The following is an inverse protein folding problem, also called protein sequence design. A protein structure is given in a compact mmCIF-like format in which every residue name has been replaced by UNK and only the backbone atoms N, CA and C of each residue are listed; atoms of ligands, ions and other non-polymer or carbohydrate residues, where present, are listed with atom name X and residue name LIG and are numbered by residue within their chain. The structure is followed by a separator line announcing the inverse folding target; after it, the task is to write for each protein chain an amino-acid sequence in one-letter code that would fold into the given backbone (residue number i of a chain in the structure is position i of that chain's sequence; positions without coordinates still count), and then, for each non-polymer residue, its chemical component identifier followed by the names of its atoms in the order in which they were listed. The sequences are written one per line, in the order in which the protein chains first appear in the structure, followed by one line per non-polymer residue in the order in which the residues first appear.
data_IF_193638174666
#
_entry.id   IF_193638174666
#
_cell.length_a   1.000
_cell.length_b   1.000
_cell.length_c   1.000
_cell.angle_alpha   90.00
_cell.angle_beta   90.00
_cell.angle_gamma   90.00
#
_symmetry.space_group_name_H-M   'P 1'
#
loop_
_entity.id
_entity.type
_entity.pdbx_description
1 polymer ?
#
# COMPACT_ATOMS: atom_id res chain seq x y z
N UNK A 1 -40.67 27.42 -18.74
CA UNK A 1 -41.41 26.13 -19.42
C UNK A 1 -41.25 25.83 -20.89
N UNK A 2 -40.22 26.58 -21.37
CA UNK A 2 -39.89 26.46 -22.78
C UNK A 2 -38.56 25.44 -22.62
N UNK A 3 -38.12 24.92 -21.70
CA UNK A 3 -36.95 23.49 -21.75
C UNK A 3 -37.22 22.01 -21.72
N UNK A 4 -38.66 21.93 -21.34
CA UNK A 4 -39.50 20.67 -21.08
C UNK A 4 -39.86 20.21 -22.63
N UNK A 5 -40.06 20.91 -23.48
CA UNK A 5 -40.40 20.65 -24.73
C UNK A 5 -39.26 20.25 -25.82
N UNK A 6 -38.37 20.53 -25.80
CA UNK A 6 -36.96 19.88 -26.40
C UNK A 6 -37.00 18.24 -26.28
N UNK A 7 -36.56 18.68 -25.14
CA UNK A 7 -36.31 16.93 -24.52
C UNK A 7 -37.78 15.61 -25.07
N UNK A 8 -38.95 16.26 -25.15
CA UNK A 8 -39.40 14.86 -25.53
C UNK A 8 -39.63 15.25 -26.89
N UNK A 9 -39.24 15.60 -28.36
CA UNK A 9 -38.91 15.48 -30.21
C UNK A 9 -38.18 14.38 -29.72
N UNK A 10 -36.62 14.45 -29.51
CA UNK A 10 -35.80 13.33 -29.66
C UNK A 10 -36.45 11.81 -28.78
N UNK A 11 -36.91 12.03 -28.36
CA UNK A 11 -37.32 10.40 -28.21
C UNK A 11 -38.82 9.66 -28.92
N UNK A 12 -39.27 10.22 -29.90
CA UNK A 12 -39.99 9.73 -31.16
C UNK A 12 -39.57 9.55 -32.10
N UNK A 13 -38.64 10.16 -32.45
CA UNK A 13 -38.20 9.44 -34.08
C UNK A 13 -36.99 9.27 -34.51
N UNK A 14 -36.92 8.51 -35.31
CA UNK A 14 -35.50 7.67 -35.89
C UNK A 14 -34.54 8.40 -36.44
N UNK A 15 -33.84 7.77 -36.69
CA UNK A 15 -32.72 7.90 -37.33
C UNK A 15 -32.45 9.04 -38.41
N UNK A 16 -33.55 9.11 -39.41
CA UNK A 16 -33.97 9.98 -40.53
C UNK A 16 -34.34 11.57 -39.96
N UNK A 17 -34.86 11.67 -38.92
CA UNK A 17 -34.92 12.87 -38.51
C UNK A 17 -34.07 13.97 -38.07
N UNK A 18 -32.79 13.07 -37.49
CA UNK A 18 -31.80 13.62 -36.72
C UNK A 18 -30.56 14.55 -38.28
N UNK A 19 -30.92 13.72 -39.36
CA UNK A 19 -29.77 13.96 -40.44
C UNK A 19 -30.47 15.82 -41.20
N UNK A 20 -31.76 16.21 -40.67
CA UNK A 20 -32.24 17.29 -41.20
C UNK A 20 -32.40 18.42 -40.16
N UNK A 21 -32.31 18.21 -38.87
CA UNK A 21 -32.85 19.20 -37.78
C UNK A 21 -31.37 19.32 -37.07
N UNK A 22 -30.45 18.78 -37.58
CA UNK A 22 -28.66 19.32 -36.45
C UNK A 22 -28.65 20.62 -37.38
N UNK A 23 -28.33 21.36 -38.62
CA UNK A 23 -28.06 22.49 -39.01
C UNK A 23 -28.93 23.27 -38.29
N UNK A 24 -30.59 23.31 -38.72
CA UNK A 24 -31.30 24.29 -37.74
C UNK A 24 -31.30 24.39 -35.98
N UNK A 25 -31.21 23.60 -35.36
CA UNK A 25 -30.79 23.60 -33.99
C UNK A 25 -29.52 24.38 -33.90
N UNK A 26 -28.37 24.22 -34.79
CA UNK A 26 -27.73 25.00 -34.54
C UNK A 26 -27.77 25.95 -34.87
N UNK A 27 -28.36 26.50 -35.76
CA UNK A 27 -28.49 28.03 -35.94
C UNK A 27 -29.56 28.23 -34.92
N UNK A 28 -30.52 28.18 -34.73
CA UNK A 28 -31.50 28.36 -33.34
C UNK A 28 -30.37 28.63 -32.25
N UNK A 29 -29.00 28.13 -31.95
CA UNK A 29 -28.39 27.97 -30.53
C UNK A 29 -27.49 29.08 -30.97
N UNK A 30 -27.02 29.36 -31.93
CA UNK A 30 -26.43 30.45 -32.40
C UNK A 30 -27.16 31.76 -32.81
N UNK A 31 -28.58 32.11 -32.82
CA UNK A 31 -29.36 32.95 -32.71
C UNK A 31 -29.82 33.20 -31.03
N UNK A 32 -29.87 32.58 -30.39
CA UNK A 32 -30.09 32.98 -28.84
C UNK A 32 -28.95 33.02 -28.38
N UNK A 33 -27.72 32.54 -28.48
CA UNK A 33 -26.40 33.15 -27.79
C UNK A 33 -25.50 34.19 -28.32
N UNK A 34 -25.87 35.43 -28.23
CA UNK A 34 -25.51 36.62 -28.54
C UNK A 34 -24.32 36.19 -28.35
N UNK A 35 -23.16 36.45 -29.62
CA UNK A 35 -22.03 36.38 -30.06
C UNK A 35 -20.28 36.57 -29.28
N UNK A 36 -20.44 35.98 -27.91
CA UNK A 36 -19.22 36.15 -27.94
C UNK A 36 -18.84 34.57 -27.79
N UNK A 37 -17.32 34.82 -28.56
CA UNK A 37 -16.48 33.01 -28.37
C UNK A 37 -16.52 32.59 -27.27
N UNK A 38 -16.72 30.95 -27.59
CA UNK A 38 -16.81 30.18 -26.15
C UNK A 38 -15.42 30.83 -25.38
N UNK A 39 -15.65 31.26 -24.38
CA UNK A 39 -14.13 31.84 -23.20
C UNK A 39 -13.39 30.42 -23.00
N UNK A 40 -13.04 30.27 -23.86
CA UNK A 40 -12.52 28.85 -23.62
C UNK A 40 -10.53 29.37 -24.61
N UNK A 41 -9.46 28.34 -24.03
CA UNK A 41 -8.26 28.67 -24.11
C UNK A 41 -7.88 27.99 -25.48
N UNK A 42 -7.08 28.03 -26.17
CA UNK A 42 -6.64 27.27 -27.21
C UNK A 42 -5.46 26.61 -27.39
N UNK A 43 -5.33 25.17 -27.79
CA UNK A 43 -4.00 24.10 -27.68
C UNK A 43 -4.29 23.31 -26.06
N UNK A 44 -3.06 23.02 -26.21
CA UNK A 44 -2.83 21.65 -25.42
C UNK A 44 -1.70 22.52 -23.86
N UNK A 45 -2.39 23.88 -23.59
CA UNK A 45 -1.74 24.20 -22.33
C UNK A 45 0.04 24.57 -22.60
N UNK A 46 0.29 25.04 -21.62
CA UNK A 46 1.47 25.35 -21.15
C UNK A 46 2.07 25.25 -19.44
N UNK A 47 2.49 25.81 -18.53
CA UNK A 47 3.38 25.14 -17.49
C UNK A 47 2.65 24.20 -17.01
N UNK A 48 2.81 22.47 -16.21
CA UNK A 48 2.90 21.92 -15.55
C UNK A 48 1.66 22.45 -14.33
N UNK A 49 0.92 21.52 -14.08
CA UNK A 49 0.11 21.67 -12.69
C UNK A 49 -0.79 19.95 -12.67
N UNK A 50 -0.52 20.22 -11.31
CA UNK A 50 -1.32 18.43 -10.78
C UNK A 50 -2.73 19.07 -10.47
N UNK A 51 -3.65 18.65 -11.17
CA UNK A 51 -5.04 18.57 -10.47
C UNK A 51 -5.47 16.71 -9.87
N UNK A 52 -6.76 17.45 -8.89
CA UNK A 52 -7.06 15.96 -8.82
C UNK A 52 -8.58 15.72 -8.76
N UNK A 53 -8.92 14.82 -8.64
CA UNK A 53 -10.49 13.90 -9.19
C UNK A 53 -10.67 13.47 -7.99
N UNK A 54 -10.92 13.68 -6.96
CA UNK A 54 -11.87 13.06 -5.62
C UNK A 54 -12.52 11.62 -5.99
N UNK A 55 -12.73 11.06 -5.45
CA UNK A 55 -13.58 9.66 -5.64
C UNK A 55 -15.48 10.49 -4.92
N UNK A 56 -15.99 10.18 -5.78
CA UNK A 56 -17.56 10.74 -5.95
C UNK A 56 -17.83 12.30 -6.67
N UNK A 57 -16.78 13.00 -7.11
CA UNK A 57 -16.72 13.97 -8.03
C UNK A 57 -17.75 13.65 -8.86
N UNK A 58 -18.26 14.65 -9.86
CA UNK A 58 -19.30 14.37 -10.69
C UNK A 58 -18.41 15.52 -11.68
N UNK A 59 -18.77 15.70 -12.84
CA UNK A 59 -18.89 16.61 -13.62
C UNK A 59 -18.44 18.09 -13.90
N UNK A 60 -19.32 18.55 -13.22
CA UNK A 60 -19.79 19.64 -12.35
C UNK A 60 -18.40 20.07 -11.83
N UNK A 61 -18.08 19.27 -10.54
CA UNK A 61 -16.61 19.30 -9.65
C UNK A 61 -15.42 18.92 -10.61
N UNK A 62 -15.48 18.15 -11.04
CA UNK A 62 -14.24 18.21 -12.04
C UNK A 62 -13.92 19.43 -13.05
N UNK A 63 -14.57 19.97 -13.74
CA UNK A 63 -15.30 21.15 -14.25
C UNK A 63 -14.80 22.68 -13.36
N UNK A 64 -15.18 22.58 -12.46
CA UNK A 64 -14.84 23.74 -10.90
C UNK A 64 -13.30 23.73 -10.89
N UNK A 65 -12.67 22.15 -10.73
CA UNK A 65 -11.61 21.82 -10.63
C UNK A 65 -10.58 22.31 -11.33
N UNK A 66 -10.45 22.28 -12.74
CA UNK A 66 -9.77 22.65 -13.73
C UNK A 66 -10.02 23.58 -13.67
N UNK A 67 -10.89 24.87 -13.69
CA UNK A 67 -10.74 26.40 -13.81
C UNK A 67 -10.23 26.62 -12.46
N UNK A 68 -10.30 26.19 -11.20
CA UNK A 68 -9.56 27.00 -10.13
C UNK A 68 -7.96 26.31 -10.92
N UNK A 69 -7.58 25.40 -10.81
CA UNK A 69 -6.39 25.20 -10.96
C UNK A 69 -5.41 25.56 -12.35
N UNK A 70 -6.24 26.86 -12.65
CA UNK A 70 -6.17 27.69 -14.34
C UNK A 70 -5.88 26.67 -15.44
N UNK A 71 -6.45 25.34 -15.55
CA UNK A 71 -6.24 24.37 -16.72
C UNK A 71 -7.09 24.93 -17.59
N UNK A 72 -8.39 25.09 -17.52
CA UNK A 72 -9.30 25.49 -18.17
C UNK A 72 -9.58 27.11 -18.02
N UNK A 73 -10.22 27.92 -18.94
CA UNK A 73 -10.50 29.07 -18.89
C UNK A 73 -12.00 29.30 -18.30
N UNK A 74 -12.98 28.64 -18.42
CA UNK A 74 -14.27 28.71 -18.00
C UNK A 74 -14.73 27.19 -17.78
N UNK A 75 -15.48 26.88 -16.48
CA UNK A 75 -15.53 25.58 -16.36
C UNK A 75 -17.04 24.95 -16.89
N UNK A 76 -17.86 26.36 -17.25
CA UNK A 76 -19.41 25.94 -18.30
C UNK A 76 -18.89 25.83 -19.41
N UNK A 77 -17.65 25.98 -20.12
CA UNK A 77 -17.61 25.82 -21.16
C UNK A 77 -16.61 24.06 -21.19
N UNK A 78 -16.61 23.53 -20.31
CA UNK A 78 -15.75 22.63 -20.31
C UNK A 78 -16.87 21.70 -19.46
N UNK A 79 -17.66 22.36 -18.41
CA UNK A 79 -18.85 21.32 -18.51
C UNK A 79 -20.07 20.54 -19.75
N UNK A 80 -20.03 21.84 -20.27
CA UNK A 80 -20.71 21.72 -21.46
C UNK A 80 -20.07 21.03 -22.66
N UNK A 81 -18.83 20.85 -22.44
CA UNK A 81 -17.97 19.69 -23.86
C UNK A 81 -18.58 18.01 -22.66
N UNK A 82 -18.64 18.22 -21.44
CA UNK A 82 -18.62 16.66 -20.77
C UNK A 82 -20.41 16.14 -21.48
N UNK A 83 -21.16 17.45 -20.72
CA UNK A 83 -22.51 17.24 -21.45
C UNK A 83 -23.16 16.38 -23.04
N UNK A 84 -22.16 17.35 -24.02
CA UNK A 84 -21.77 16.09 -25.30
C UNK A 84 -20.97 15.03 -25.12
N UNK A 85 -20.34 14.67 -23.98
CA UNK A 85 -19.21 13.12 -24.57
C UNK A 85 -20.09 12.48 -23.53
N UNK A 86 -21.28 11.45 -23.23
CA UNK A 86 -22.08 10.80 -22.28
C UNK A 86 -21.07 9.25 -21.78
N UNK A 87 -19.93 8.77 -22.96
CA UNK A 87 -19.15 7.90 -22.80
C UNK A 87 -18.35 8.13 -21.71
N UNK A 88 -17.60 9.44 -21.28
CA UNK A 88 -16.23 10.15 -20.46
C UNK A 88 -16.66 9.59 -19.42
N UNK A 89 -15.46 8.99 -18.55
CA UNK A 89 -16.12 8.70 -16.96
C UNK A 89 -14.60 8.74 -16.79
N UNK A 90 -14.45 9.90 -15.47
CA UNK A 90 -13.98 9.95 -15.08
C UNK A 90 -13.04 9.04 -13.83
N UNK A 91 -11.77 8.71 -13.64
CA UNK A 91 -11.89 7.99 -12.64
C UNK A 91 -10.63 9.02 -11.39
N UNK A 92 -11.24 8.84 -10.20
CA UNK A 92 -10.37 9.33 -9.12
C UNK A 92 -8.46 9.04 -9.29
N UNK A 93 -8.15 10.39 -8.90
CA UNK A 93 -6.93 10.42 -9.04
C UNK A 93 -5.99 12.00 -9.03
N UNK A 94 -4.85 11.89 -8.79
CA UNK A 94 -4.36 12.87 -9.40
C UNK A 94 -3.48 12.72 -10.85
N UNK A 95 -3.80 14.27 -11.87
CA UNK A 95 -3.64 14.00 -13.27
C UNK A 95 -2.20 15.39 -13.29
N UNK A 96 -1.46 14.72 -14.25
CA UNK A 96 -0.45 15.58 -14.59
C UNK A 96 -1.19 16.67 -15.96
N UNK A 97 -1.37 17.93 -15.65
CA UNK A 97 -2.16 19.08 -17.00
C UNK A 97 -0.98 19.90 -17.03
N UNK A 98 -1.52 20.84 -17.91
CA UNK A 98 -0.52 22.11 -18.16
C UNK A 98 -1.68 23.41 -18.30
N UNK A 99 -1.14 24.19 -17.29
CA UNK A 99 -2.56 25.83 -17.50
C UNK A 99 -2.83 26.11 -18.70
N UNK A 100 -4.07 26.94 -19.09
CA UNK A 100 -4.35 27.33 -20.58
C UNK A 100 -4.71 26.41 -21.36
N UNK A 101 -5.05 25.35 -20.90
CA UNK A 101 -5.68 24.28 -21.72
C UNK A 101 -6.86 24.59 -22.41
N UNK A 102 -7.24 24.11 -23.93
CA UNK A 102 -8.81 24.76 -24.63
C UNK A 102 -9.17 22.81 -23.94
N UNK A 103 -10.71 23.42 -23.64
CA UNK A 103 -11.50 22.56 -22.97
C UNK A 103 -11.30 20.79 -23.69
N UNK A 104 -11.26 21.24 -25.17
CA UNK A 104 -11.26 19.79 -25.80
C UNK A 104 -10.11 19.40 -25.02
N UNK A 105 -8.36 19.87 -25.04
CA UNK A 105 -7.32 19.30 -24.78
C UNK A 105 -7.28 18.76 -23.21
N UNK A 106 -8.04 19.70 -22.63
CA UNK A 106 -8.08 19.25 -21.28
C UNK A 106 -8.95 17.75 -20.96
N UNK A 107 -9.82 17.56 -21.68
CA UNK A 107 -10.86 16.17 -21.19
C UNK A 107 -10.05 15.16 -22.03
N UNK A 108 -9.26 15.21 -23.31
CA UNK A 108 -8.52 14.38 -23.78
C UNK A 108 -7.02 13.82 -22.92
N UNK A 109 -6.61 14.94 -22.10
CA UNK A 109 -5.73 14.55 -21.21
C UNK A 109 -6.09 13.86 -20.16
N UNK A 110 -7.25 13.96 -19.78
CA UNK A 110 -7.92 12.89 -18.22
C UNK A 110 -7.99 11.88 -18.79
N UNK A 111 -8.29 11.50 -19.89
CA UNK A 111 -8.79 10.01 -20.51
C UNK A 111 -7.11 9.69 -20.92
N UNK A 112 -5.99 10.14 -20.79
CA UNK A 112 -4.92 9.41 -21.58
C UNK A 112 -4.13 9.19 -20.38
N UNK A 113 -4.35 7.48 -20.02
CA UNK A 113 -3.97 7.06 -18.38
C UNK A 113 -2.33 7.49 -18.21
N UNK A 114 -1.47 7.84 -19.19
CA UNK A 114 -0.26 8.41 -19.30
C UNK A 114 0.23 9.74 -18.41
N UNK A 115 -1.42 10.51 -18.06
CA UNK A 115 -1.08 11.82 -17.38
C UNK A 115 -1.77 11.60 -16.18
N UNK A 116 -1.98 10.07 -15.60
CA UNK A 116 -1.78 10.06 -13.87
C UNK A 116 -0.74 10.18 -13.34
N UNK A 117 -0.55 10.93 -12.01
CA UNK A 117 0.47 11.38 -11.53
C UNK A 117 -0.06 9.81 -10.29
N UNK A 118 0.99 9.01 -10.71
CA UNK A 118 0.56 7.90 -9.47
C UNK A 118 1.52 8.41 -8.04
N UNK A 119 0.66 8.91 -7.64
CA UNK A 119 1.42 9.10 -5.85
C UNK A 119 1.26 7.47 -4.94
N UNK A 120 1.86 7.20 -4.50
CA UNK A 120 1.61 5.58 -4.08
C UNK A 120 2.73 5.88 -2.43
N UNK A 121 2.27 4.78 -1.17
CA UNK A 121 2.76 4.54 -0.47
C UNK A 121 3.28 3.31 -0.54
N UNK A 122 4.40 3.39 -0.73
CA UNK A 122 5.24 2.10 -0.59
C UNK A 122 5.38 1.93 0.73
N UNK A 123 4.99 -0.16 0.96
CA UNK A 123 5.11 -0.57 2.16
C UNK A 123 6.38 -1.92 2.03
N UNK A 124 7.57 -2.01 2.41
CA UNK A 124 8.47 -2.68 1.99
C UNK A 124 7.83 -3.80 3.05
N UNK A 125 9.24 -4.73 2.74
CA UNK A 125 8.67 -6.38 3.62
C UNK A 125 9.18 -5.73 4.77
N UNK A 126 9.02 -6.33 6.35
CA UNK A 126 9.03 -6.24 7.25
C UNK A 126 8.79 -5.10 8.22
N UNK A 127 8.15 -4.26 7.33
CA UNK A 127 8.33 -2.86 7.84
C UNK A 127 6.64 -2.99 9.52
N UNK A 128 7.45 -2.45 10.10
CA UNK A 128 6.01 -1.94 11.34
C UNK A 128 5.03 -1.64 11.58
N UNK A 129 4.01 -1.57 11.93
CA UNK A 129 2.43 -0.74 11.99
C UNK A 129 3.08 0.78 12.15
N UNK A 130 3.51 0.90 12.47
CA UNK A 130 3.89 2.28 13.30
C UNK A 130 4.45 2.82 11.86
N UNK A 131 5.81 2.74 11.08
CA UNK A 131 6.01 3.13 10.32
C UNK A 131 4.82 3.10 8.87
N UNK A 132 4.36 2.53 8.85
CA UNK A 132 3.03 1.77 7.70
C UNK A 132 2.06 3.52 8.12
N UNK A 133 1.63 3.60 9.53
CA UNK A 133 1.00 4.78 9.82
C UNK A 133 1.55 6.55 9.27
N UNK A 134 3.36 5.88 10.06
CA UNK A 134 3.58 7.66 9.75
C UNK A 134 3.90 7.67 7.65
N UNK A 135 3.91 6.62 7.12
CA UNK A 135 3.67 6.89 6.05
C UNK A 135 2.53 7.20 5.27
N UNK A 136 1.48 6.87 5.71
CA UNK A 136 0.00 7.35 5.53
C UNK A 136 -0.17 8.88 6.13
N UNK A 137 0.28 9.24 6.99
CA UNK A 137 0.22 10.36 6.87
C UNK A 137 0.96 11.06 6.43
N UNK A 138 2.63 11.04 5.79
CA UNK A 138 3.37 12.08 4.97
C UNK A 138 2.95 11.96 4.13
N UNK A 139 1.92 10.75 3.22
CA UNK A 139 2.08 10.81 1.38
C UNK A 139 0.80 10.89 1.35
N UNK A 140 -0.27 9.91 2.25
CA UNK A 140 -1.58 9.98 1.54
C UNK A 140 -2.17 11.49 2.59
N UNK A 141 -1.69 12.41 3.11
CA UNK A 141 -2.14 13.68 3.72
C UNK A 141 -3.34 13.74 4.58
N UNK A 142 -3.33 12.14 5.07
CA UNK A 142 -4.19 11.85 6.60
C UNK A 142 -3.67 12.40 7.99
N UNK A 143 -4.64 12.87 8.50
CA UNK A 143 -4.12 13.06 10.21
C UNK A 143 -4.03 11.82 10.72
N UNK A 144 -2.63 12.14 11.29
CA UNK A 144 -1.90 11.48 12.22
C UNK A 144 -3.21 10.37 13.56
N UNK A 145 -4.23 11.27 14.14
CA UNK A 145 -5.61 11.03 14.85
C UNK A 145 -6.26 10.04 13.56
N UNK A 146 -6.77 10.44 12.83
CA UNK A 146 -7.58 9.59 11.85
C UNK A 146 -6.65 7.90 11.56
N UNK A 147 -5.68 8.51 11.23
CA UNK A 147 -4.94 6.81 10.52
C UNK A 147 -4.53 6.36 12.39
N UNK A 148 -4.46 6.65 13.39
CA UNK A 148 -4.40 5.90 14.58
C UNK A 148 -5.74 5.12 15.19
N UNK A 149 -7.12 6.30 14.80
CA UNK A 149 -8.64 5.68 15.14
C UNK A 149 -8.42 4.55 14.19
N UNK A 150 -8.58 4.40 13.22
CA UNK A 150 -8.64 3.48 12.16
C UNK A 150 -7.61 1.72 12.37
N UNK A 151 -6.41 2.66 12.73
CA UNK A 151 -5.79 1.07 13.08
C UNK A 151 -5.66 0.77 14.55
N UNK A 152 -6.44 1.30 15.50
CA UNK A 152 -7.20 0.80 16.49
C UNK A 152 -8.71 -0.38 16.81
N UNK A 153 -9.60 0.17 15.66
CA UNK A 153 -10.67 -0.24 15.19
C UNK A 153 -10.08 -1.53 14.42
N UNK A 154 -9.77 -2.73 15.11
CA UNK A 154 -8.88 -4.05 14.67
C UNK A 154 -10.31 -4.90 13.93
N UNK A 155 -11.76 -4.55 14.85
CA UNK A 155 -12.75 -4.86 14.44
C UNK A 155 -13.52 -4.65 13.16
N UNK A 156 -13.05 -3.85 12.47
CA UNK A 156 -13.54 -3.28 11.20
C UNK A 156 -12.74 -3.83 9.77
N UNK A 157 -11.87 -4.73 10.05
CA UNK A 157 -11.19 -5.42 9.19
C UNK A 157 -11.29 -6.43 8.72
N UNK A 158 -12.74 -7.19 9.59
CA UNK A 158 -13.03 -8.86 9.25
C UNK A 158 -12.01 -10.08 9.63
N UNK A 159 -11.34 -9.29 10.28
CA UNK A 159 -10.38 -9.90 10.90
C UNK A 159 -10.23 -11.66 11.36
N UNK A 160 -9.55 -12.60 11.56
CA UNK A 160 -10.07 -13.85 12.67
C UNK A 160 -10.25 -13.17 13.85
N UNK A 161 -11.42 -13.97 14.81
CA UNK A 161 -11.28 -13.89 16.23
C UNK A 161 -10.24 -13.95 17.05
N UNK A 162 -9.68 -12.98 17.98
CA UNK A 162 -7.79 -13.11 19.06
C UNK A 162 -7.83 -12.23 18.20
N UNK A 163 -7.52 -11.92 17.40
CA UNK A 163 -6.49 -10.64 16.71
C UNK A 163 -6.76 -9.49 17.18
N UNK A 164 -5.65 -8.84 17.94
CA UNK A 164 -5.77 -7.44 18.74
C UNK A 164 -4.93 -6.11 18.21
N UNK A 165 -4.43 -6.53 16.93
CA UNK A 165 -3.47 -5.64 16.27
C UNK A 165 -3.23 -5.50 14.96
N UNK A 166 -3.14 -4.31 13.76
CA UNK A 166 -3.50 -4.81 12.76
C UNK A 166 -1.66 -5.10 12.37
N UNK A 167 -0.93 -5.29 13.35
CA UNK A 167 0.72 -5.35 12.66
C UNK A 167 0.98 -6.88 12.27
N UNK A 168 1.62 -7.11 11.42
CA UNK A 168 1.79 -8.47 10.59
C UNK A 168 0.34 -8.20 9.85
N UNK A 169 -0.72 -7.77 9.51
CA UNK A 169 -1.98 -7.88 8.44
C UNK A 169 -2.11 -6.73 7.80
N UNK A 170 -1.33 -6.32 7.48
CA UNK A 170 -1.12 -4.97 5.94
C UNK A 170 0.19 -5.58 5.52
N UNK A 171 -0.47 -6.32 4.32
CA UNK A 171 0.82 -6.90 3.36
C UNK A 171 1.40 -5.89 2.25
N UNK A 172 3.02 -6.37 2.41
CA UNK A 172 4.03 -4.94 1.83
C UNK A 172 3.57 -5.22 0.15
N UNK A 173 3.18 -3.78 -0.01
CA UNK A 173 3.40 -3.36 -1.15
C UNK A 173 2.93 -2.24 -2.24
N UNK A 174 3.14 -1.66 -2.81
CA UNK A 174 2.96 -0.18 -3.21
C UNK A 174 1.13 0.36 -3.60
N UNK A 175 0.61 0.69 -3.08
CA UNK A 175 -0.67 1.22 -2.50
C UNK A 175 -0.53 2.67 -3.55
N UNK A 176 -1.70 2.72 -4.14
CA UNK A 176 -1.73 3.86 -4.79
C UNK A 176 -2.57 5.02 -4.36
N UNK A 177 -2.02 6.30 -3.99
CA UNK A 177 -2.86 7.50 -3.05
C UNK A 177 -3.92 7.47 -3.69
N UNK A 178 -5.24 7.52 -3.07
CA UNK A 178 -6.62 7.48 -3.90
C UNK A 178 -6.96 8.85 -3.33
N UNK A 179 -7.36 10.09 -3.67
CA UNK A 179 -7.77 11.01 -3.27
C UNK A 179 -9.26 11.13 -2.69
N UNK A 180 -9.10 11.23 -1.48
CA UNK A 180 -10.37 10.89 -0.80
C UNK A 180 -10.55 9.62 0.38
N UNK A 181 -9.73 8.86 -0.02
CA UNK A 181 -9.79 7.77 0.97
C UNK A 181 -9.28 8.29 2.30
N UNK A 182 -9.77 7.09 3.28
CA UNK A 182 -9.87 7.61 4.52
C UNK A 182 -9.24 6.58 4.99
N UNK A 183 -8.04 6.37 5.85
CA UNK A 183 -7.44 5.13 6.83
C UNK A 183 -7.87 4.34 6.72
N UNK A 184 -8.81 3.92 7.51
CA UNK A 184 -10.03 2.50 7.07
C UNK A 184 -9.95 1.90 5.80
N UNK A 185 -10.19 2.83 4.33
CA UNK A 185 -10.42 2.17 3.31
C UNK A 185 -8.64 1.63 2.57
N UNK A 186 -7.58 2.48 3.59
CA UNK A 186 -6.12 2.31 3.29
C UNK A 186 -5.89 1.01 3.66
N UNK A 187 -5.91 0.55 5.19
CA UNK A 187 -6.06 -0.19 5.88
C UNK A 187 -6.59 -1.55 5.20
N UNK A 188 -7.86 -1.53 5.13
CA UNK A 188 -8.68 -2.43 4.32
C UNK A 188 -7.80 -3.51 3.15
N UNK A 189 -7.43 -2.54 1.92
CA UNK A 189 -6.79 -3.10 0.99
C UNK A 189 -5.91 -3.72 1.13
N UNK A 190 -4.75 -3.07 2.52
CA UNK A 190 -3.96 -4.23 3.03
C UNK A 190 -3.84 -5.10 3.30
N UNK A 191 -5.39 -5.15 3.82
CA UNK A 191 -5.91 -6.16 5.09
C UNK A 191 -6.18 -7.37 3.82
N UNK A 192 -7.50 -6.69 2.75
CA UNK A 192 -7.35 -7.93 1.81
C UNK A 192 -6.52 -8.40 0.95
N UNK A 193 -5.53 -7.58 0.83
CA UNK A 193 -4.43 -8.29 -0.12
C UNK A 193 -3.60 -9.34 0.88
N UNK A 194 -3.09 -9.23 2.04
CA UNK A 194 -2.83 -10.11 2.88
C UNK A 194 -3.68 -11.65 2.96
N UNK A 195 -4.69 -10.91 2.94
CA UNK A 195 -5.84 -12.56 3.10
C UNK A 195 -5.72 -12.92 1.78
N UNK A 196 -5.78 -12.40 0.30
CA UNK A 196 -5.62 -13.25 -0.58
C UNK A 196 -4.27 -14.15 -0.76
N UNK A 197 -3.13 -13.05 -0.47
CA UNK A 197 -1.69 -14.08 -0.13
C UNK A 197 -1.87 -15.08 0.66
N UNK A 198 -2.43 -14.77 1.62
CA UNK A 198 -2.47 -16.26 3.14
C UNK A 198 -3.05 -17.29 2.20
N UNK A 199 -4.48 -16.68 1.24
CA UNK A 199 -4.66 -18.05 0.81
C UNK A 199 -4.57 -18.54 -0.33
N UNK A 200 -3.41 -17.58 -1.20
CA UNK A 200 -2.73 -18.08 -2.33
C UNK A 200 -1.71 -19.25 -1.12
N UNK A 201 -1.48 -18.45 -0.97
CA UNK A 201 -0.19 -20.05 0.16
C UNK A 201 -0.68 -21.01 0.83
N UNK A 202 -1.95 -21.24 0.53
CA UNK A 202 -3.43 -22.28 1.05
C UNK A 202 -3.43 -22.43 2.58
N UNK A 203 -3.45 -21.05 3.84
CA UNK A 203 -2.90 -21.06 5.12
C UNK A 203 -5.23 -21.26 4.92
N UNK A 204 -5.24 -22.35 6.12
CA UNK A 204 -6.17 -21.85 6.44
C UNK A 204 -6.88 -20.75 7.52
N UNK A 205 -8.28 -20.29 7.52
CA UNK A 205 -8.29 -19.49 8.19
C UNK A 205 -8.20 -19.15 9.39
N UNK A 206 -8.35 -20.57 10.08
CA UNK A 206 -7.94 -20.50 11.22
C UNK A 206 -6.60 -21.01 12.16
N UNK A 207 -5.17 -20.70 10.91
CA UNK A 207 -4.11 -20.77 11.06
C UNK A 207 -3.85 -19.58 11.01
N UNK A 208 -4.70 -18.96 10.45
CA UNK A 208 -3.63 -17.55 9.64
C UNK A 208 -2.68 -16.23 10.76
N UNK A 209 -3.65 -16.18 11.76
CA UNK A 209 -2.57 -15.53 13.23
C UNK A 209 -1.35 -16.35 13.34
N UNK A 210 -1.32 -17.47 13.30
CA UNK A 210 -0.23 -18.44 13.64
C UNK A 210 0.94 -18.20 12.69
N UNK A 211 0.00 -18.34 11.71
CA UNK A 211 1.55 -18.43 10.48
C UNK A 211 1.87 -16.78 9.89
N UNK A 212 1.37 -15.54 10.53
CA UNK A 212 1.63 -14.40 10.35
C UNK A 212 2.45 -14.04 11.27
N UNK A 213 2.65 -13.99 13.05
CA UNK A 213 3.46 -14.47 13.92
C UNK A 213 4.52 -14.81 13.49
N UNK A 214 4.40 -16.30 13.30
CA UNK A 214 5.27 -16.76 13.04
C UNK A 214 6.35 -16.38 11.42
N UNK A 215 5.20 -16.13 10.48
CA UNK A 215 6.09 -15.30 9.46
C UNK A 215 6.69 -14.04 9.45
N UNK A 216 6.22 -13.02 10.65
CA UNK A 216 6.82 -11.88 10.98
C UNK A 216 8.56 -11.91 11.48
N UNK A 217 8.61 -13.32 12.36
CA UNK A 217 9.73 -13.33 13.16
C UNK A 217 10.65 -13.52 11.81
N UNK A 218 10.24 -14.91 10.91
CA UNK A 218 11.23 -15.19 9.79
C UNK A 218 11.45 -13.96 8.81
N UNK A 219 10.89 -13.14 9.12
CA UNK A 219 10.92 -11.97 8.29
C UNK A 219 11.84 -10.52 8.83
N UNK A 220 11.99 -10.86 10.04
CA UNK A 220 13.60 -10.20 10.69
C UNK A 220 14.31 -11.03 11.03
N UNK A 221 14.65 -12.09 10.64
CA UNK A 221 15.78 -12.98 11.33
C UNK A 221 16.69 -12.92 9.81
N UNK A 222 15.76 -13.44 8.42
CA UNK A 222 16.29 -14.26 7.33
C UNK A 222 16.82 -12.91 6.47
N UNK A 223 18.40 -12.87 6.44
CA UNK A 223 18.95 -12.18 4.93
C UNK A 223 18.94 -12.29 3.52
N UNK A 224 18.73 -13.79 3.32
CA UNK A 224 18.94 -14.34 2.39
C UNK A 224 17.32 -14.73 1.69
N UNK A 225 16.67 -14.93 0.61
CA UNK A 225 15.55 -15.62 0.39
C UNK A 225 15.23 -16.84 0.59
N UNK A 226 16.60 -17.84 0.20
CA UNK A 226 16.73 -18.99 0.16
C UNK A 226 17.13 -19.81 1.62
N UNK A 227 17.65 -18.55 2.44
CA UNK A 227 17.58 -19.44 4.05
C UNK A 227 15.97 -18.66 4.90
N UNK A 228 15.30 -18.10 4.24
CA UNK A 228 13.69 -18.29 4.96
C UNK A 228 12.64 -19.35 5.53
N UNK A 229 13.22 -20.66 4.38
CA UNK A 229 12.92 -22.02 4.41
C UNK A 229 13.58 -22.74 5.83
N UNK A 230 14.59 -22.71 5.95
CA UNK A 230 15.46 -22.79 6.98
C UNK A 230 15.32 -21.86 8.26
N UNK A 231 15.38 -20.72 8.52
CA UNK A 231 15.72 -20.00 9.55
C UNK A 231 13.83 -20.54 10.45
N UNK A 232 13.17 -20.88 9.17
CA UNK A 232 11.47 -21.09 9.81
C UNK A 232 11.96 -22.59 10.32
N UNK A 233 12.62 -23.14 9.78
CA UNK A 233 12.82 -24.68 10.35
C UNK A 233 13.39 -24.48 11.85
N UNK A 234 14.94 -23.97 12.16
CA UNK A 234 15.58 -23.56 13.12
C UNK A 234 14.19 -23.36 14.17
N UNK A 235 13.62 -22.40 13.77
CA UNK A 235 12.69 -21.83 15.40
C UNK A 235 11.08 -23.02 15.02
N UNK A 236 11.50 -23.70 14.16
CA UNK A 236 9.95 -24.54 14.42
C UNK A 236 10.97 -26.00 15.55
N UNK A 237 11.93 -26.18 14.94
CA UNK A 237 12.75 -27.28 16.26
C UNK A 237 12.90 -26.74 16.87
N UNK A 238 13.36 -25.49 17.36
CA UNK A 238 13.33 -24.62 18.51
C UNK A 238 11.94 -24.74 19.69
N UNK A 239 11.26 -24.48 18.65
CA UNK A 239 9.25 -25.00 19.67
C UNK A 239 8.88 -25.87 19.97
N UNK A 240 9.53 -27.29 18.96
CA UNK A 240 9.18 -28.52 19.42
C UNK A 240 9.98 -28.93 20.87
N UNK A 241 10.58 -28.72 21.28
CA UNK A 241 11.32 -28.66 22.22
C UNK A 241 11.59 -28.01 23.42
N UNK A 242 10.61 -26.82 22.98
CA UNK A 242 10.46 -25.91 24.27
C UNK A 242 11.91 -24.58 24.40
N UNK A 243 12.30 -24.60 23.71
CA UNK A 243 13.79 -24.14 23.66
C UNK A 243 13.66 -22.77 23.04
N UNK A 244 13.77 -21.56 23.90
CA UNK A 244 13.71 -19.87 23.88
C UNK A 244 13.73 -19.75 22.52
N UNK A 245 13.29 -18.55 21.75
CA UNK A 245 13.89 -18.75 20.13
C UNK A 245 14.69 -17.21 19.96
N UNK A 246 14.76 -17.06 21.40
CA UNK A 246 16.36 -15.59 21.84
C UNK A 246 16.35 -15.21 20.17
N UNK A 247 15.20 -14.30 19.62
CA UNK A 247 15.64 -13.57 18.44
C UNK A 247 15.93 -11.72 18.77
N UNK A 248 16.55 -11.27 19.15
CA UNK A 248 16.74 -9.82 19.45
C UNK A 248 15.55 -8.73 18.67
N UNK A 249 15.15 -9.62 17.57
CA UNK A 249 13.93 -8.59 16.96
C UNK A 249 12.88 -8.77 17.52
N UNK A 250 12.76 -9.30 17.99
CA UNK A 250 11.61 -9.51 19.06
C UNK A 250 11.58 -8.57 20.76
N UNK A 251 12.02 -8.61 21.09
CA UNK A 251 12.90 -7.88 22.22
C UNK A 251 12.87 -6.43 21.50
N UNK A 252 13.51 -5.62 20.53
CA UNK A 252 13.37 -4.68 19.74
C UNK A 252 11.92 -4.32 19.46
N UNK A 253 11.22 -5.01 19.13
CA UNK A 253 9.77 -4.53 19.06
C UNK A 253 9.15 -3.87 20.34
N UNK A 254 9.23 -4.99 21.31
CA UNK A 254 8.57 -4.75 22.66
C UNK A 254 9.12 -3.29 23.03
N UNK A 255 10.38 -3.79 22.98
CA UNK A 255 10.69 -2.17 23.52
C UNK A 255 10.29 -0.83 22.71
N UNK A 256 9.58 -1.23 21.62
CA UNK A 256 9.29 0.40 20.27
C UNK A 256 10.51 0.69 19.30
N UNK A 257 11.91 -0.55 19.29
CA UNK A 257 13.35 0.17 18.80
C UNK A 257 13.21 -0.72 17.63
N UNK A 258 11.94 -0.65 16.46
CA UNK A 258 12.22 -1.41 15.67
C UNK A 258 13.11 -1.84 14.56
N UNK A 259 13.35 0.11 14.60
CA UNK A 259 14.91 0.29 13.35
C UNK A 259 16.14 -0.40 14.26
N UNK A 260 16.23 -1.01 15.30
CA UNK A 260 17.93 -1.52 15.87
C UNK A 260 17.62 -2.72 15.49
N UNK A 261 19.27 -3.35 15.29
CA UNK A 261 19.69 -4.50 14.88
C UNK A 261 20.05 -5.40 16.07
N UNK A 262 20.26 -4.51 17.00
CA UNK A 262 21.06 -5.10 18.35
C UNK A 262 20.43 -4.33 19.67
N UNK A 263 20.46 -5.37 20.34
CA UNK A 263 20.01 -5.39 21.92
C UNK A 263 20.89 -5.68 22.99
N UNK A 264 20.70 -4.82 24.45
CA UNK A 264 21.67 -5.09 25.18
C UNK A 264 21.23 -6.27 25.93
N UNK A 265 22.31 -6.60 26.76
CA UNK A 265 21.96 -7.58 28.02
C UNK A 265 20.84 -7.45 28.44
N UNK A 266 21.05 -6.09 29.54
CA UNK A 266 19.49 -5.72 30.02
C UNK A 266 18.38 -5.63 29.04
N UNK A 267 18.14 -5.42 28.05
CA UNK A 267 16.99 -5.21 27.66
C UNK A 267 16.61 -7.01 26.73
N UNK A 268 17.61 -8.04 26.70
CA UNK A 268 17.37 -9.64 27.08
C UNK A 268 16.92 -10.24 28.24
N UNK A 269 17.28 -9.71 29.11
CA UNK A 269 16.81 -10.04 30.87
C UNK A 269 15.71 -9.37 30.84
N UNK A 270 15.29 -8.69 30.52
CA UNK A 270 13.82 -7.95 30.44
C UNK A 270 12.18 -8.80 30.65
N UNK A 271 12.11 -9.78 31.77
CA UNK A 271 10.66 -10.46 31.35
C UNK A 271 9.36 -9.46 31.39
N UNK A 272 9.23 -8.26 31.79
CA UNK A 272 8.28 -7.08 31.67
C UNK A 272 8.29 -6.81 30.37
N UNK A 273 9.21 -7.08 29.43
CA UNK A 273 8.78 -7.27 27.88
C UNK A 273 7.58 -8.25 27.20
N UNK A 274 6.43 -8.36 27.35
CA UNK A 274 5.97 -10.08 26.39
C UNK A 274 6.44 -10.27 25.12
N UNK A 275 7.17 -9.94 24.56
CA UNK A 275 7.60 -10.13 23.22
C UNK A 275 9.05 -11.04 23.37
N UNK A 276 9.64 -10.65 24.79
CA UNK A 276 11.38 -10.79 24.84
C UNK A 276 11.22 -12.19 24.59
N UNK A 277 11.37 -12.94 23.41
CA UNK A 277 11.40 -14.40 23.65
C UNK A 277 13.04 -15.07 24.17
N UNK A 278 13.98 -14.42 24.79
CA UNK A 278 14.69 -14.83 25.62
C UNK A 278 13.90 -15.13 27.04
N UNK A 279 13.40 -14.63 27.79
CA UNK A 279 12.82 -15.12 28.83
C UNK A 279 11.17 -15.19 28.48
N UNK A 280 10.55 -15.64 27.46
CA UNK A 280 9.14 -16.21 27.49
C UNK A 280 8.85 -17.28 26.24
N UNK A 281 9.11 -18.60 26.29
CA UNK A 281 9.21 -19.73 25.51
C UNK A 281 7.83 -19.65 24.68
N UNK A 282 8.71 -20.06 23.28
CA UNK A 282 7.00 -19.78 22.32
C UNK A 282 7.13 -18.51 21.49
N UNK A 283 6.40 -18.50 20.70
CA UNK A 283 6.03 -17.08 19.99
C UNK A 283 5.72 -16.39 20.31
N UNK A 284 6.03 -14.95 20.03
CA UNK A 284 5.61 -13.73 20.39
C UNK A 284 4.13 -13.88 20.50
N UNK A 285 3.51 -12.86 21.35
CA UNK A 285 1.88 -12.56 21.34
C UNK A 285 1.50 -12.56 20.43
N UNK A 286 1.98 -11.74 19.57
CA UNK A 286 1.52 -11.15 17.94
C UNK A 286 2.46 -10.46 17.22
N UNK A 287 2.50 -10.53 16.10
CA UNK A 287 3.33 -10.42 14.60
C UNK A 287 4.55 -9.11 15.60
N UNK A 288 5.64 -9.07 14.68
CA UNK A 288 6.18 -7.92 15.23
C UNK A 288 6.90 -6.97 14.28
N UNK A 289 6.56 -7.71 12.70
CA UNK A 289 6.51 -6.93 11.24
C UNK A 289 5.21 -7.47 10.72
N UNK A 290 5.29 -6.51 8.87
CA UNK A 290 4.34 -7.26 8.31
C UNK A 290 5.38 -7.73 7.48
N UNK A 291 4.61 -9.35 6.89
CA UNK A 291 6.14 -9.94 6.30
C UNK A 291 5.13 -10.67 4.96
N UNK A 292 6.53 -10.44 4.02
CA UNK A 292 6.11 -11.08 2.93
C UNK A 292 5.73 -11.89 2.17
N UNK A 293 5.49 -12.54 1.04
CA UNK A 293 5.40 -14.18 0.52
C UNK A 293 6.64 -14.86 1.02
N UNK A 294 7.53 -14.38 0.72
CA UNK A 294 8.32 -15.61 0.79
C UNK A 294 8.59 -15.68 2.51
N UNK A 295 8.50 -14.97 3.62
CA UNK A 295 8.52 -15.51 4.50
C UNK A 295 7.09 -16.52 4.99
N UNK A 296 5.31 -16.11 4.30
CA UNK A 296 4.69 -16.68 4.62
C UNK A 296 4.52 -18.14 3.78
N UNK A 297 5.96 -18.25 2.80
CA UNK A 297 5.56 -19.40 2.46
C UNK A 297 7.14 -20.91 2.82
N UNK A 298 7.64 -19.58 3.54
CA UNK A 298 8.72 -20.05 4.52
C UNK A 298 8.35 -21.17 5.57
N UNK A 299 7.23 -20.36 6.24
CA UNK A 299 6.42 -21.43 7.09
C UNK A 299 5.67 -21.87 7.00
N UNK A 300 4.79 -22.17 5.93
CA UNK A 300 4.09 -23.07 5.04
C UNK A 300 4.43 -24.10 4.54
N UNK A 301 6.08 -24.15 4.01
CA UNK A 301 6.56 -25.09 3.42
C UNK A 301 8.42 -24.90 3.74
N UNK A 302 8.94 -25.02 5.03
CA UNK A 302 9.61 -25.42 6.03
C UNK A 302 10.82 -26.75 5.25
N UNK A 303 12.39 -25.95 5.16
CA UNK A 303 12.98 -27.03 5.00
C UNK A 303 12.50 -27.72 5.59
N UNK A 304 13.71 -29.21 5.75
CA UNK A 304 13.66 -30.12 6.05
C UNK A 304 15.40 -30.35 6.64
N UNK A 305 15.28 -30.29 8.35
CA UNK A 305 16.63 -30.39 8.54
C UNK A 305 16.51 -30.56 10.19
N UNK A 306 17.56 -30.37 10.89
CA UNK A 306 17.77 -30.92 12.51
C UNK A 306 18.22 -29.33 13.52
N UNK A 307 18.37 -28.42 12.48
CA UNK A 307 19.45 -27.20 12.92
C UNK A 307 18.22 -26.52 14.20
N UNK A 308 18.96 -25.80 14.98
CA UNK A 308 18.42 -25.50 16.16
C UNK A 308 19.35 -24.23 16.20
N UNK A 309 20.29 -24.16 15.71
CA UNK A 309 21.07 -22.73 15.52
C UNK A 309 21.69 -21.88 13.88
N UNK A 310 21.39 -20.77 13.96
CA UNK A 310 22.06 -19.93 12.87
C UNK A 310 22.70 -18.57 13.30
N UNK A 311 24.19 -18.61 12.01
CA UNK A 311 24.24 -17.13 12.45
C UNK A 311 24.83 -17.00 10.49
N UNK A 312 24.80 -15.81 10.30
CA UNK A 312 25.48 -15.28 9.13
C UNK A 312 26.89 -14.94 9.18
N UNK A 313 27.66 -15.70 8.32
CA UNK A 313 28.89 -15.50 8.82
C UNK A 313 30.06 -14.86 7.79
N UNK A 314 29.01 -14.60 6.98
CA UNK A 314 29.81 -13.08 5.61
C UNK A 314 28.84 -11.60 5.54
N UNK A 315 28.57 -10.93 5.92
CA UNK A 315 27.71 -9.52 5.92
C UNK A 315 27.94 -9.15 3.99
N UNK A 316 28.57 -9.53 4.02
CA UNK A 316 29.01 -9.21 1.74
C UNK A 316 28.06 -10.12 1.05
N UNK A 317 28.23 -11.22 1.55
CA UNK A 317 27.49 -12.04 0.96
C UNK A 317 26.25 -12.48 0.97
N UNK A 318 26.16 -12.55 2.59
CA UNK A 318 24.59 -13.11 3.08
C UNK A 318 24.55 -14.48 3.46
N UNK A 319 26.51 -14.90 3.41
CA UNK A 319 26.45 -16.69 3.96
C UNK A 319 25.89 -16.74 5.23
N UNK A 320 24.95 -18.12 5.30
CA UNK A 320 24.37 -17.95 6.96
C UNK A 320 24.92 -19.98 7.59
N UNK A 321 24.98 -19.94 8.31
CA UNK A 321 25.94 -21.45 8.73
C UNK A 321 24.86 -21.80 9.53
N UNK A 322 24.23 -23.12 9.09
CA UNK A 322 22.99 -23.84 9.85
C UNK A 322 23.57 -24.90 10.45
N UNK A 323 23.55 -24.75 11.78
CA UNK A 323 24.20 -26.31 12.89
C UNK A 323 23.11 -26.85 14.07
N UNK A 324 22.90 -28.31 14.45
CA UNK A 324 22.33 -28.93 14.83
C UNK A 324 22.39 -28.82 16.43
N UNK A 325 24.06 -28.26 16.51
CA UNK A 325 24.50 -28.14 17.89
C UNK A 325 24.95 -27.31 18.16
N UNK A 326 25.06 -26.63 19.36
CA UNK A 326 25.74 -25.03 20.07
C UNK A 326 27.53 -25.44 20.05
N UNK A 327 27.58 -26.53 19.97
CA UNK A 327 29.52 -26.56 19.64
C UNK A 327 29.91 -26.17 18.11
N UNK A 328 28.69 -26.68 17.27
CA UNK A 328 29.13 -26.35 16.02
C UNK A 328 28.90 -24.86 15.54
N UNK A 329 27.77 -24.29 16.34
CA UNK A 329 26.90 -23.08 16.58
C UNK A 329 28.47 -21.86 16.67
N UNK A 330 28.84 -22.54 17.71
CA UNK A 330 30.40 -21.79 18.63
C UNK A 330 31.23 -21.64 16.84
N UNK A 331 31.97 -22.99 16.44
CA UNK A 331 32.49 -22.54 15.61
C UNK A 331 32.28 -21.73 14.51
N UNK A 332 30.95 -21.70 13.94
CA UNK A 332 30.20 -20.58 12.83
C UNK A 332 30.01 -18.86 13.12
N UNK A 333 30.22 -19.00 14.77
CA UNK A 333 30.66 -17.40 15.19
C UNK A 333 32.21 -17.34 15.13
N UNK A 334 32.89 -18.15 15.57
CA UNK A 334 34.01 -18.02 15.66
C UNK A 334 34.70 -17.52 13.89
N UNK A 335 33.91 -18.12 12.64
CA UNK A 335 33.84 -17.45 11.29
C UNK A 335 33.83 -16.32 11.41
N UNK A 336 32.43 -15.98 11.89
CA UNK A 336 31.90 -14.41 11.35
C UNK A 336 32.79 -13.59 12.23
N UNK A 337 33.11 -13.77 13.71
CA UNK A 337 34.32 -12.94 14.40
C UNK A 337 35.46 -12.17 13.75
N UNK A 338 36.15 -13.90 13.29
CA UNK A 338 37.14 -13.89 11.55
C UNK A 338 37.07 -13.08 10.72
N UNK A 339 35.80 -13.21 10.50
CA UNK A 339 35.15 -12.26 9.11
C UNK A 339 35.54 -10.52 9.35
N UNK A 340 34.64 -10.50 10.35
CA UNK A 340 34.20 -8.90 10.87
C UNK A 340 36.03 -8.59 11.12
N UNK A 341 36.87 -9.33 11.94
CA UNK A 341 38.14 -8.45 12.00
C UNK A 341 38.77 -8.34 10.54
N UNK A 342 38.66 -8.86 9.77
CA UNK A 342 39.06 -8.92 8.63
C UNK A 342 38.35 -7.84 7.54
N UNK A 343 37.27 -7.37 8.33
CA UNK A 343 36.21 -6.42 7.40
C UNK A 343 35.72 -5.37 8.56
N UNK A 344 36.56 -4.29 8.49
CA UNK A 344 36.50 -3.08 10.04
C UNK A 344 35.77 -2.49 9.50
N UNK A 345 35.28 -2.06 8.38
CA UNK A 345 33.86 -1.41 7.76
C UNK A 345 32.83 -1.80 8.04
N UNK A 346 32.98 -2.85 8.33
CA UNK A 346 31.54 -3.70 9.46
C UNK A 346 30.93 -3.72 10.27
N UNK A 347 31.51 -3.26 11.01
CA UNK A 347 32.11 -3.15 12.80
C UNK A 347 31.53 -2.03 13.43
#
# INVERSE_FOLDING_TARGET
MAGIVIVAIVLAGGVSAYAFAAPKVQQLVSAFSGSKEPDDYTGSGKDKVTITIKQGDIGENVAATLQRSGVVKDSKVFYKLLLASPDVQFQPGSYAMKKQMSSKSALAALQDDSNRVQASIVIPEGTALADIEAGMVSKAGLTKTEVAAAAKDVSAYGLPSGVTTLEGWLFPATYPINPGWSAQQYFQAMVDTMQEHLAAAGVRKADQEHTIVFASLVQKEAGLAADYPKVARVFQNRLDIDMPLQSDATVAYGTGNTHRVTTTDAERDDASNPYNTYEHSGLPPAPISNPGDVAIKAVTNMAQGKWLYFVTVDLETGETVFSDTYDQHLVAVDQFQAWLRAHPDYQ
#
